data_IF_641705215532
#
_entry.id   IF_641705215532
#
_cell.length_a   1.000
_cell.length_b   1.000
_cell.length_c   1.000
_cell.angle_alpha   90.00
_cell.angle_beta   90.00
_cell.angle_gamma   90.00
#
_symmetry.space_group_name_H-M   'P 1'
#
loop_
_entity.id
_entity.type
_entity.pdbx_description
1 polymer ?
#
# COMPACT_ATOMS: atom_id res chain seq x y z
N UNK A 1 13.61 18.71 27.35
CA UNK A 1 12.89 17.30 27.68
C UNK A 1 13.33 16.12 27.34
N UNK A 2 13.78 16.18 25.66
CA UNK A 2 14.33 14.71 25.38
C UNK A 2 15.59 14.81 25.27
N UNK A 3 16.66 15.46 25.96
CA UNK A 3 17.77 15.39 25.56
C UNK A 3 18.79 14.48 26.38
N UNK A 4 18.24 13.32 27.00
CA UNK A 4 19.11 12.81 27.65
C UNK A 4 18.48 11.19 27.17
N UNK A 5 17.74 10.78 25.81
CA UNK A 5 17.61 9.82 25.59
C UNK A 5 17.88 9.29 23.85
N UNK A 6 18.50 8.59 23.26
CA UNK A 6 18.91 8.02 22.01
C UNK A 6 17.85 8.24 21.08
N UNK A 7 18.16 8.46 19.92
CA UNK A 7 17.32 8.48 18.81
C UNK A 7 16.24 6.98 18.97
N UNK A 8 17.20 6.37 19.05
CA UNK A 8 16.64 4.42 19.21
C UNK A 8 15.73 4.28 20.24
N UNK A 9 15.27 5.27 21.56
CA UNK A 9 14.81 5.11 22.48
C UNK A 9 13.56 5.31 21.88
N UNK A 10 12.99 5.90 21.20
CA UNK A 10 11.86 6.72 20.98
C UNK A 10 11.37 6.10 19.27
N UNK A 11 9.82 6.10 19.85
CA UNK A 11 9.25 5.42 19.02
C UNK A 11 7.82 7.08 18.82
N UNK A 12 7.10 7.11 17.46
CA UNK A 12 6.16 7.82 17.15
C UNK A 12 5.03 7.07 16.48
N UNK A 13 4.06 7.07 17.13
CA UNK A 13 2.46 6.04 16.93
C UNK A 13 1.76 6.90 16.11
N UNK A 14 0.69 6.07 15.01
CA UNK A 14 0.02 6.63 14.56
C UNK A 14 -1.18 5.35 14.26
N UNK A 15 -2.71 5.46 14.03
CA UNK A 15 -3.77 4.96 13.33
C UNK A 15 -3.18 4.29 12.13
N UNK A 16 -2.48 5.62 11.17
CA UNK A 16 -1.93 5.53 10.53
C UNK A 16 -0.82 5.92 9.77
N UNK A 17 0.38 5.23 9.00
CA UNK A 17 1.26 6.60 8.76
C UNK A 17 1.20 6.93 7.28
N UNK A 18 0.19 6.50 6.66
CA UNK A 18 0.80 6.03 4.82
C UNK A 18 -0.34 7.66 4.47
N UNK A 19 -0.92 8.28 4.88
CA UNK A 19 -2.44 9.25 4.52
C UNK A 19 -1.30 10.35 4.04
N UNK A 20 -1.59 10.85 3.16
CA UNK A 20 -1.05 12.33 2.51
C UNK A 20 -0.78 13.44 3.43
N UNK A 21 -1.88 13.64 3.80
CA UNK A 21 -2.29 14.39 5.24
C UNK A 21 -1.98 14.79 6.54
N UNK A 22 -0.79 13.04 6.46
CA UNK A 22 -0.46 13.01 7.84
C UNK A 22 0.56 13.71 8.68
N UNK A 23 -0.29 14.47 9.40
CA UNK A 23 0.69 15.41 10.75
C UNK A 23 2.20 14.38 10.91
N UNK A 24 2.05 12.89 10.90
CA UNK A 24 3.27 12.34 11.04
C UNK A 24 4.72 12.00 9.87
N UNK A 25 4.17 12.34 9.23
CA UNK A 25 5.09 12.31 7.83
C UNK A 25 5.89 13.58 7.30
N UNK A 26 4.49 15.00 7.80
CA UNK A 26 5.82 16.07 7.85
C UNK A 26 6.72 15.96 9.36
N UNK A 27 6.32 15.47 10.50
CA UNK A 27 7.16 15.68 11.74
C UNK A 27 8.67 14.82 10.78
N UNK A 28 8.44 13.82 10.64
CA UNK A 28 9.49 12.61 9.88
C UNK A 28 10.53 13.48 8.51
N UNK A 29 10.27 13.82 8.08
CA UNK A 29 10.31 15.13 7.08
C UNK A 29 11.10 16.21 7.54
N UNK A 30 11.18 16.72 8.68
CA UNK A 30 11.32 18.23 9.38
C UNK A 30 12.49 16.85 10.22
N UNK A 31 12.54 16.09 11.01
CA UNK A 31 13.25 15.37 11.39
C UNK A 31 14.75 14.92 10.87
N UNK A 32 14.27 14.27 9.93
CA UNK A 32 15.39 14.03 8.57
C UNK A 32 16.25 15.29 7.81
N UNK A 33 15.43 16.56 7.72
CA UNK A 33 15.89 17.67 7.29
C UNK A 33 16.52 17.98 8.79
N UNK A 34 16.55 18.49 9.92
CA UNK A 34 17.67 18.35 10.69
C UNK A 34 18.63 17.48 11.01
N UNK A 35 18.80 16.35 10.15
CA UNK A 35 19.83 15.19 10.18
C UNK A 35 19.23 14.37 11.55
N UNK A 36 18.33 14.52 11.74
CA UNK A 36 18.02 12.99 12.86
C UNK A 36 17.75 11.95 11.92
N UNK A 37 18.31 10.48 12.51
CA UNK A 37 17.73 9.78 11.57
C UNK A 37 16.91 8.87 11.92
N UNK A 38 15.60 8.27 10.97
CA UNK A 38 14.43 8.08 10.60
C UNK A 38 14.29 6.71 10.19
N UNK A 39 13.03 6.05 11.16
CA UNK A 39 12.39 4.90 10.05
C UNK A 39 11.16 4.83 10.06
N UNK A 40 10.69 4.76 9.10
CA UNK A 40 9.15 3.94 9.22
C UNK A 40 9.52 2.93 7.66
N UNK A 41 8.90 2.07 8.47
CA UNK A 41 7.99 0.78 7.42
C UNK A 41 8.04 0.60 5.89
N UNK A 42 8.02 -0.11 5.37
CA UNK A 42 7.55 0.53 3.74
C UNK A 42 6.21 -0.80 4.00
N UNK A 43 5.91 -0.98 4.55
CA UNK A 43 4.28 -2.05 4.68
C UNK A 43 3.47 -1.71 6.48
N UNK A 44 2.57 -1.73 6.15
CA UNK A 44 2.05 -2.19 7.88
C UNK A 44 2.08 -3.62 8.21
N UNK A 45 2.49 -4.69 7.58
CA UNK A 45 2.35 -5.81 7.77
C UNK A 45 4.18 -6.36 7.98
N UNK A 46 5.20 -5.13 7.10
CA UNK A 46 6.85 -5.30 7.39
C UNK A 46 7.24 -5.39 8.94
N UNK A 47 8.15 -6.92 8.96
CA UNK A 47 8.30 -7.36 10.02
C UNK A 47 9.25 -6.02 10.51
N UNK A 48 9.72 -5.75 11.71
CA UNK A 48 10.31 -4.54 12.32
C UNK A 48 11.39 -4.96 12.39
N UNK A 49 12.59 -4.87 11.43
CA UNK A 49 13.82 -5.45 11.58
C UNK A 49 14.38 -4.74 12.69
N UNK A 50 15.44 -5.53 14.11
CA UNK A 50 15.97 -4.64 14.95
C UNK A 50 17.35 -3.64 14.30
N UNK A 51 17.98 -4.34 13.09
CA UNK A 51 19.30 -3.65 12.40
C UNK A 51 18.51 -2.62 11.69
N UNK A 52 17.45 -2.46 11.53
CA UNK A 52 17.39 -1.56 10.27
C UNK A 52 16.58 -0.32 11.38
N UNK A 53 16.13 -0.56 12.43
CA UNK A 53 15.76 0.63 13.24
C UNK A 53 16.70 0.93 14.53
N UNK A 54 17.96 0.61 14.47
CA UNK A 54 18.55 1.10 15.10
C UNK A 54 19.67 1.78 15.39
N UNK A 55 19.31 2.71 16.66
CA UNK A 55 19.69 4.01 16.19
C UNK A 55 18.95 5.21 15.79
N UNK A 56 17.91 5.10 15.59
CA UNK A 56 16.75 5.88 14.64
C UNK A 56 15.14 5.77 15.49
N UNK A 57 15.24 7.23 15.22
CA UNK A 57 13.44 7.40 15.72
C UNK A 57 12.71 6.49 14.91
N UNK A 58 11.43 5.59 15.40
CA UNK A 58 10.73 4.64 14.59
C UNK A 58 9.55 5.26 14.52
N UNK A 59 9.07 5.04 13.29
CA UNK A 59 7.73 5.82 12.85
C UNK A 59 6.35 4.52 12.73
N UNK A 60 5.50 4.59 12.87
CA UNK A 60 5.50 2.74 13.27
C UNK A 60 3.46 3.31 13.40
N UNK A 61 2.54 2.07 13.06
CA UNK A 61 1.46 1.56 13.44
C UNK A 61 1.27 1.39 14.65
N UNK A 62 0.01 1.88 15.13
CA UNK A 62 -0.05 0.94 16.84
C UNK A 62 -0.26 -0.74 16.27
N UNK A 63 -0.66 -0.98 15.09
CA UNK A 63 -0.68 -2.45 15.06
C UNK A 63 0.92 -2.97 15.07
N UNK A 64 1.54 -2.40 14.24
CA UNK A 64 3.16 -2.77 14.14
C UNK A 64 3.56 -2.57 15.66
N UNK A 65 3.59 -1.73 16.58
CA UNK A 65 4.10 -1.93 17.54
C UNK A 65 3.77 -2.45 18.45
N UNK A 66 3.32 -3.50 18.21
CA UNK A 66 2.63 -4.53 19.49
C UNK A 66 3.89 -5.45 19.86
N UNK A 67 4.20 -5.86 20.91
CA UNK A 67 5.04 -6.84 21.20
C UNK A 67 6.49 -5.76 21.24
N UNK A 68 6.46 -4.68 21.25
CA UNK A 68 7.52 -3.91 20.92
C UNK A 68 7.41 -2.72 22.47
N UNK A 69 8.84 -2.29 22.87
CA UNK A 69 8.74 -1.09 23.97
C UNK A 69 9.62 -0.22 23.81
N UNK A 70 9.34 0.90 23.97
CA UNK A 70 10.63 2.15 24.16
C UNK A 70 10.59 2.92 25.26
N UNK A 71 11.47 3.88 25.98
CA UNK A 71 11.38 4.64 26.62
C UNK A 71 10.62 5.67 26.63
N UNK A 72 10.83 6.44 25.20
CA UNK A 72 9.55 7.59 24.77
C UNK A 72 8.77 6.82 23.95
N UNK A 73 7.53 7.31 23.99
CA UNK A 73 6.72 7.01 23.05
C UNK A 73 5.53 8.50 22.92
N UNK A 74 5.73 8.50 21.36
CA UNK A 74 4.69 9.88 20.94
C UNK A 74 3.62 9.31 19.83
N UNK A 75 2.31 9.42 20.52
CA UNK A 75 1.03 8.55 20.10
C UNK A 75 0.26 9.90 19.64
N UNK A 76 0.24 9.97 18.26
CA UNK A 76 -0.60 10.63 17.06
C UNK A 76 -2.02 10.41 17.45
N UNK A 77 -2.82 11.09 17.07
CA UNK A 77 -4.74 11.06 16.72
C UNK A 77 -5.39 10.14 18.00
N UNK A 78 -4.68 10.72 19.24
CA UNK A 78 -5.40 10.07 20.50
C UNK A 78 -6.74 10.83 20.51
N UNK A 79 -7.45 10.67 20.02
CA UNK A 79 -9.00 11.69 19.48
C UNK A 79 -10.29 10.62 19.42
N UNK A 80 -11.43 11.47 19.69
CA UNK A 80 -12.38 10.88 19.36
C UNK A 80 -12.29 10.41 17.73
N UNK A 81 -12.31 11.13 16.56
CA UNK A 81 -12.35 10.91 15.59
C UNK A 81 -11.28 9.81 15.23
N UNK A 82 -10.59 8.70 15.76
CA UNK A 82 -10.39 7.37 15.77
C UNK A 82 -11.39 6.48 15.82
N UNK A 83 -12.45 6.45 15.90
CA UNK A 83 -13.68 6.12 16.22
C UNK A 83 -14.24 5.74 14.90
N UNK A 84 -14.04 7.38 13.99
CA UNK A 84 -14.89 7.39 12.71
C UNK A 84 -13.84 6.78 11.69
N UNK A 85 -12.63 6.73 11.75
CA UNK A 85 -11.61 6.53 10.67
C UNK A 85 -11.39 4.94 10.92
N UNK A 86 -10.86 4.71 11.97
CA UNK A 86 -9.98 3.36 12.08
C UNK A 86 -10.81 2.38 13.11
N UNK A 87 -11.53 2.87 13.50
CA UNK A 87 -12.67 1.56 14.60
C UNK A 87 -13.35 0.80 13.18
N UNK A 88 -12.82 -0.49 13.31
CA UNK A 88 -13.19 -1.87 12.29
C UNK A 88 -14.82 -2.17 12.53
N UNK A 89 -15.84 -1.35 13.60
CA UNK A 89 -16.61 -2.26 14.18
C UNK A 89 -17.63 -1.07 14.01
N UNK A 90 -18.86 -1.02 13.49
CA UNK A 90 -20.05 -0.37 13.12
C UNK A 90 -20.51 0.18 14.37
N UNK A 91 -20.35 0.23 15.63
CA UNK A 91 -21.24 -0.06 16.51
C UNK A 91 -19.69 0.35 18.06
N UNK A 92 -19.34 0.99 17.68
CA UNK A 92 -17.65 1.04 18.49
C UNK A 92 -18.30 1.84 20.33
N UNK A 93 -18.36 1.15 21.62
CA UNK A 93 -18.56 2.33 22.24
C UNK A 93 -17.34 2.79 22.25
N UNK A 94 -18.04 4.56 21.98
CA UNK A 94 -16.40 5.69 22.39
C UNK A 94 -16.56 5.93 24.00
N UNK A 95 -17.79 5.17 24.74
CA UNK A 95 -16.64 5.32 26.15
C UNK A 95 -15.54 4.55 26.80
N UNK A 96 -15.23 3.61 25.75
CA UNK A 96 -14.34 2.60 26.09
C UNK A 96 -12.92 3.36 25.17
N UNK A 97 -12.06 2.84 26.34
CA UNK A 97 -10.50 3.24 25.86
C UNK A 97 -10.21 1.97 24.58
N UNK A 98 -9.96 2.16 23.26
CA UNK A 98 -9.65 0.72 22.33
C UNK A 98 -8.34 0.31 22.81
N UNK A 99 -8.41 -1.10 22.63
CA UNK A 99 -7.60 -2.37 22.89
C UNK A 99 -6.48 -1.09 21.90
N UNK A 100 -6.49 -1.17 20.73
CA UNK A 100 -5.32 -0.74 19.77
C UNK A 100 -4.72 0.77 20.20
N UNK A 101 -5.42 1.52 21.14
CA UNK A 101 -4.23 2.49 21.73
C UNK A 101 -4.23 2.64 23.07
N UNK A 102 -4.77 1.56 23.81
CA UNK A 102 -4.20 0.86 25.13
C UNK A 102 -2.91 0.62 25.01
N UNK A 103 -2.88 -0.63 23.60
CA UNK A 103 -1.69 -1.01 23.45
C UNK A 103 -0.53 0.10 22.48
N UNK A 104 -1.10 0.84 22.23
CA UNK A 104 0.03 2.19 21.88
C UNK A 104 0.52 2.72 22.93
N UNK A 105 0.15 2.82 23.65
CA UNK A 105 0.35 3.80 25.01
C UNK A 105 1.19 3.09 25.78
N UNK A 106 1.12 1.71 26.31
CA UNK A 106 1.75 0.33 27.32
C UNK A 106 3.18 0.60 26.41
N UNK A 107 3.40 1.17 25.40
CA UNK A 107 4.54 0.47 24.36
C UNK A 107 5.49 1.74 25.09
N UNK A 108 5.09 2.55 26.28
CA UNK A 108 6.15 3.77 26.97
C UNK A 108 5.80 3.21 28.13
N UNK A 109 7.77 2.91 28.55
CA UNK A 109 8.63 2.58 29.81
C UNK A 109 8.75 3.67 30.58
N UNK A 110 8.70 4.84 30.00
CA UNK A 110 9.48 6.32 31.03
C UNK A 110 8.68 7.21 30.50
N UNK A 111 8.47 7.62 29.36
CA UNK A 111 7.77 9.05 29.02
C UNK A 111 6.48 8.64 27.90
N UNK A 112 4.98 9.15 28.22
CA UNK A 112 4.21 9.01 27.20
C UNK A 112 3.74 10.39 27.22
N UNK A 113 3.68 10.37 25.73
CA UNK A 113 3.31 11.82 25.05
C UNK A 113 2.08 11.70 24.23
N UNK A 114 0.93 11.97 24.16
CA UNK A 114 -0.61 11.93 23.99
C UNK A 114 -0.46 12.94 23.02
N UNK A 115 -1.18 12.54 22.11
CA UNK A 115 -1.34 14.43 20.89
C UNK A 115 -2.89 14.05 20.27
N UNK A 116 -3.82 15.15 20.30
CA UNK A 116 -5.06 15.30 19.71
C UNK A 116 -5.13 16.18 18.97
N UNK A 117 -5.07 16.21 17.91
CA UNK A 117 -5.65 17.39 16.99
C UNK A 117 -6.40 18.38 17.20
N UNK A 118 -6.29 19.57 17.58
CA UNK A 118 -6.89 20.53 17.76
C UNK A 118 -8.49 20.97 17.38
N UNK A 119 -8.35 20.50 16.24
CA UNK A 119 -10.37 20.48 15.78
C UNK A 119 -11.35 18.71 16.11
N UNK A 120 -10.41 18.35 16.80
CA UNK A 120 -11.09 17.04 17.12
C UNK A 120 -11.62 16.96 18.46
N UNK A 121 -12.27 16.49 18.42
CA UNK A 121 -13.74 16.11 20.50
C UNK A 121 -12.18 15.34 20.78
N UNK A 122 -12.12 15.57 22.05
CA UNK A 122 -11.33 14.41 23.24
C UNK A 122 -12.08 13.51 23.33
N UNK A 123 -11.58 11.93 23.72
CA UNK A 123 -11.85 10.82 24.01
C UNK A 123 -12.81 11.04 24.59
N UNK A 124 -13.97 10.67 24.97
CA UNK A 124 -15.27 10.43 25.88
C UNK A 124 -14.85 10.67 27.51
N UNK A 125 -13.92 9.60 27.49
CA UNK A 125 -13.71 8.80 28.61
C UNK A 125 -12.46 9.46 29.50
N UNK A 126 -12.09 10.52 28.66
CA UNK A 126 -10.86 11.42 29.43
C UNK A 126 -11.57 12.16 30.36
N UNK A 127 -10.99 12.12 31.43
CA UNK A 127 -11.42 13.05 32.54
C UNK A 127 -11.32 14.58 32.64
N UNK A 128 -11.68 15.19 33.19
CA UNK A 128 -11.77 16.33 33.18
C UNK A 128 -10.24 17.72 33.17
N UNK A 129 -10.20 18.44 32.32
CA UNK A 129 -8.95 19.07 32.09
C UNK A 129 -8.60 18.83 33.76
N UNK A 130 -9.02 19.69 35.12
CA UNK A 130 -8.94 20.23 36.23
C UNK A 130 -8.59 18.30 36.82
N UNK A 131 -8.82 17.33 36.27
CA UNK A 131 -8.29 15.97 36.69
C UNK A 131 -7.01 15.68 35.94
N UNK A 132 -7.51 15.94 34.66
CA UNK A 132 -6.25 15.27 33.70
C UNK A 132 -4.44 16.34 34.45
N UNK A 133 -5.01 17.54 34.60
CA UNK A 133 -3.53 18.38 34.77
C UNK A 133 -3.19 18.22 36.42
N UNK A 134 -3.53 16.86 36.85
CA UNK A 134 -2.93 16.78 38.28
C UNK A 134 -2.45 15.10 37.91
N UNK A 135 -2.68 14.48 37.42
CA UNK A 135 -1.81 13.43 36.34
C UNK A 135 -1.01 13.30 35.15
N UNK A 136 -1.03 14.60 34.90
CA UNK A 136 -0.05 14.46 33.26
C UNK A 136 -0.13 16.43 32.95
N UNK A 137 0.92 16.59 32.54
CA UNK A 137 1.14 17.96 31.86
C UNK A 137 0.51 17.92 30.28
N UNK A 138 -0.56 19.08 30.73
CA UNK A 138 -1.49 19.29 29.28
C UNK A 138 -0.92 20.91 28.91
N UNK A 139 -0.63 20.45 27.69
CA UNK A 139 -0.43 21.76 26.69
C UNK A 139 -1.25 22.17 25.21
N UNK A 140 -2.41 23.20 25.70
CA UNK A 140 -3.09 23.57 24.44
C UNK A 140 -4.47 23.24 25.66
N UNK A 141 -5.79 23.43 24.73
CA UNK A 141 -7.20 22.99 25.33
C UNK A 141 -8.01 22.12 24.98
N UNK A 142 -8.05 21.09 25.85
CA UNK A 142 -8.53 19.78 25.44
C UNK A 142 -10.41 20.14 25.11
N UNK A 143 -10.26 20.44 23.34
CA UNK A 143 -11.66 20.72 22.92
C UNK A 143 -12.63 19.84 22.96
N UNK A 144 -13.92 19.73 23.55
CA UNK A 144 -14.77 18.81 23.88
C UNK A 144 -16.37 19.35 22.86
N UNK A 145 -15.48 19.23 21.80
CA UNK A 145 -17.18 19.89 20.64
C UNK A 145 -18.58 19.19 20.85
N UNK A 146 -19.65 19.43 20.74
CA UNK A 146 -20.75 18.60 20.56
C UNK A 146 -20.29 17.94 19.27
N UNK A 147 -21.22 16.80 18.84
CA UNK A 147 -20.99 15.80 17.86
C UNK A 147 -21.69 16.82 16.52
N UNK A 148 -21.00 16.80 15.94
CA UNK A 148 -20.83 16.97 14.33
C UNK A 148 -21.48 15.78 14.05
N UNK A 149 -22.83 15.89 13.17
CA UNK A 149 -23.02 14.89 11.83
C UNK A 149 -21.94 14.82 10.64
N UNK A 150 -20.52 14.01 11.11
CA UNK A 150 -19.62 13.75 10.12
C UNK A 150 -20.52 13.15 8.56
N UNK A 151 -21.20 13.83 7.61
CA UNK A 151 -21.26 12.65 6.32
C UNK A 151 -19.73 12.01 5.99
N UNK A 152 -20.17 10.50 6.38
CA UNK A 152 -19.09 9.57 5.74
C UNK A 152 -18.80 9.11 4.47
N UNK A 153 -17.83 9.95 3.90
CA UNK A 153 -17.67 9.61 2.60
C UNK A 153 -17.51 8.23 2.69
N UNK A 154 -17.84 7.15 1.48
CA UNK A 154 -17.34 6.30 1.46
C UNK A 154 -15.61 6.12 0.68
N UNK A 155 -14.74 5.30 1.34
CA UNK A 155 -13.30 5.50 0.84
C UNK A 155 -12.72 5.10 -0.35
N UNK A 156 -12.04 6.02 -0.58
CA UNK A 156 -11.34 5.60 -1.83
C UNK A 156 -10.40 3.94 -1.41
N UNK A 157 -10.53 3.36 -2.54
CA UNK A 157 -9.80 1.92 -2.44
C UNK A 157 -8.16 1.63 -3.52
N UNK A 158 -7.32 1.55 -3.02
CA UNK A 158 -6.30 0.98 -3.84
C UNK A 158 -6.26 -0.53 -4.09
N UNK A 159 -5.50 -1.17 -5.09
CA UNK A 159 -5.48 -2.43 -5.50
C UNK A 159 -4.77 -2.88 -4.27
N UNK A 160 -3.65 -2.59 -3.63
CA UNK A 160 -2.55 -2.77 -2.55
C UNK A 160 -3.55 -3.05 -1.33
N UNK A 161 -4.52 -1.87 -1.09
CA UNK A 161 -5.05 -1.89 0.29
C UNK A 161 -6.15 -3.06 0.08
N UNK A 162 -6.67 -3.34 -1.08
CA UNK A 162 -7.98 -4.40 -1.00
C UNK A 162 -7.33 -5.50 -0.30
N UNK A 163 -6.11 -6.19 -1.03
CA UNK A 163 -5.73 -7.32 -0.64
C UNK A 163 -4.74 -7.48 0.66
N UNK A 164 -4.00 -6.60 0.98
CA UNK A 164 -3.46 -6.50 2.22
C UNK A 164 -4.45 -6.93 3.79
N UNK A 165 -3.63 -7.39 4.99
CA UNK A 165 -4.27 -7.82 6.09
C UNK A 165 -5.73 -8.44 5.87
N UNK A 166 -6.21 -9.37 5.21
CA UNK A 166 -7.04 -10.25 5.05
C UNK A 166 -6.47 -11.45 5.99
N UNK A 167 -7.70 -11.67 6.45
CA UNK A 167 -8.05 -12.47 7.68
C UNK A 167 -7.61 -14.41 6.52
N UNK A 168 -7.15 -15.05 7.12
CA UNK A 168 -6.56 -16.38 6.66
C UNK A 168 -8.44 -17.71 6.45
N UNK A 169 -9.43 -17.10 7.21
CA UNK A 169 -10.36 -17.50 6.87
C UNK A 169 -11.23 -17.06 5.83
N UNK A 170 -11.18 -15.89 5.60
CA UNK A 170 -11.55 -14.71 4.05
C UNK A 170 -10.59 -15.51 2.83
N UNK A 171 -9.27 -16.15 3.33
CA UNK A 171 -8.21 -16.10 2.04
C UNK A 171 -9.02 -17.77 1.57
N UNK A 172 -9.27 -18.38 2.78
CA UNK A 172 -9.96 -19.71 2.87
C UNK A 172 -11.37 -20.07 2.05
N UNK A 173 -12.14 -18.62 2.21
CA UNK A 173 -12.82 -18.87 1.46
C UNK A 173 -13.30 -18.27 0.00
N UNK A 174 -12.60 -17.71 -0.49
CA UNK A 174 -11.77 -17.04 -1.83
C UNK A 174 -11.31 -17.76 -2.24
N UNK A 175 -10.29 -19.12 -2.04
CA UNK A 175 -9.22 -19.73 -2.70
C UNK A 175 -10.13 -20.45 -3.53
N UNK A 176 -11.18 -21.28 -3.28
CA UNK A 176 -11.88 -22.33 -4.25
C UNK A 176 -12.62 -21.35 -5.63
N UNK A 177 -12.91 -19.79 -5.53
CA UNK A 177 -13.21 -19.01 -6.29
C UNK A 177 -11.88 -18.74 -7.31
N UNK A 178 -11.06 -18.88 -7.23
CA UNK A 178 -9.78 -18.64 -7.72
C UNK A 178 -9.19 -20.27 -8.34
N UNK A 179 -8.81 -20.06 -9.42
CA UNK A 179 -7.75 -20.55 -10.22
C UNK A 179 -6.59 -20.03 -10.93
N UNK A 180 -5.34 -20.43 -10.62
CA UNK A 180 -3.86 -20.34 -10.71
C UNK A 180 -3.09 -21.63 -11.33
N UNK A 181 -2.67 -21.58 -12.79
CA UNK A 181 -2.00 -22.30 -13.12
C UNK A 181 -0.11 -22.26 -13.19
N UNK A 182 0.70 -23.13 -12.99
CA UNK A 182 2.06 -22.66 -13.11
C UNK A 182 2.31 -22.88 -14.46
N UNK A 183 2.83 -21.63 -15.22
CA UNK A 183 3.50 -21.89 -16.66
C UNK A 183 4.52 -22.48 -16.60
N UNK A 184 5.08 -23.65 -17.64
CA UNK A 184 5.94 -24.23 -17.53
C UNK A 184 6.90 -23.05 -18.92
N UNK A 185 7.94 -22.87 -18.16
CA UNK A 185 9.10 -21.82 -18.62
C UNK A 185 10.69 -22.78 -19.06
N UNK A 186 10.46 -23.73 -20.37
CA UNK A 186 11.96 -24.15 -20.61
C UNK A 186 12.81 -23.09 -20.49
N UNK A 187 13.18 -23.15 -19.07
CA UNK A 187 14.80 -22.04 -18.79
C UNK A 187 15.53 -22.77 -17.81
N UNK A 188 16.75 -22.66 -18.16
CA UNK A 188 17.80 -23.31 -17.54
C UNK A 188 18.71 -22.63 -16.29
N UNK A 189 17.94 -22.15 -15.71
CA UNK A 189 18.34 -22.12 -14.14
C UNK A 189 16.77 -21.23 -13.06
N UNK A 190 16.48 -22.21 -13.39
CA UNK A 190 15.48 -22.16 -11.32
C UNK A 190 16.21 -21.71 -10.10
N UNK A 191 17.41 -21.51 -10.21
CA UNK A 191 18.59 -21.41 -8.98
C UNK A 191 17.66 -19.75 -8.37
N UNK A 192 17.33 -20.23 -7.37
CA UNK A 192 16.60 -18.95 -6.32
C UNK A 192 17.82 -18.01 -6.39
N UNK A 193 17.32 -16.63 -6.55
CA UNK A 193 18.61 -15.07 -6.47
C UNK A 193 18.46 -14.77 -4.92
N UNK A 194 18.99 -15.06 -4.13
CA UNK A 194 18.81 -14.61 -2.86
C UNK A 194 19.52 -13.02 -2.69
N UNK A 195 18.45 -12.10 -2.87
CA UNK A 195 19.05 -10.83 -3.32
C UNK A 195 18.99 -10.34 -1.33
N UNK A 196 20.04 -9.20 -0.92
CA UNK A 196 20.17 -8.28 0.41
C UNK A 196 19.34 -7.74 0.05
N UNK A 197 17.76 -7.93 1.55
CA UNK A 197 17.38 -7.24 1.47
C UNK A 197 17.52 -6.05 2.37
N UNK A 198 18.64 -5.51 2.89
CA UNK A 198 19.43 -4.30 3.74
C UNK A 198 20.48 -3.99 3.10
N UNK A 199 20.65 -2.58 2.95
CA UNK A 199 22.29 -2.24 2.44
C UNK A 199 22.66 -1.30 4.00
N UNK A 200 23.94 -1.25 4.21
CA UNK A 200 24.43 -0.40 5.27
C UNK A 200 24.86 0.75 4.72
N UNK A 201 24.59 1.88 5.76
CA UNK A 201 24.80 3.48 5.31
C UNK A 201 26.75 3.55 5.61
N UNK A 202 27.66 3.58 5.12
CA UNK A 202 29.20 3.60 5.21
C UNK A 202 28.74 5.73 5.49
N UNK A 203 28.17 6.34 5.18
CA UNK A 203 28.29 7.57 6.08
C UNK A 203 27.27 7.64 7.28
N UNK A 204 26.34 6.94 7.59
CA UNK A 204 25.47 6.99 8.87
C UNK A 204 25.51 5.62 9.67
N UNK A 205 26.31 4.93 9.46
CA UNK A 205 27.02 3.33 10.42
C UNK A 205 25.54 2.72 10.34
N UNK A 206 24.02 3.23 9.79
CA UNK A 206 23.29 2.67 9.80
C UNK A 206 22.70 1.56 8.66
N UNK A 207 21.32 0.69 9.03
CA UNK A 207 20.74 -0.22 7.83
C UNK A 207 19.83 0.10 7.27
N UNK A 208 19.65 0.03 5.83
CA UNK A 208 18.31 -0.01 5.33
C UNK A 208 17.27 -0.52 4.86
N UNK A 209 16.28 -0.98 4.37
CA UNK A 209 16.00 -2.13 4.01
C UNK A 209 15.34 -1.58 2.28
N UNK A 210 15.85 -2.28 1.81
CA UNK A 210 16.11 -1.66 -0.03
C UNK A 210 15.27 -3.01 -0.84
N UNK A 211 14.74 -3.84 -0.40
CA UNK A 211 13.85 -4.79 -1.35
C UNK A 211 12.91 -4.47 -2.09
N UNK A 212 11.87 -3.18 -1.00
CA UNK A 212 10.97 -2.02 -2.07
C UNK A 212 11.60 -1.78 -2.96
N UNK A 213 12.50 -1.06 -2.71
CA UNK A 213 13.90 -0.29 -4.00
C UNK A 213 13.78 -1.81 -5.09
N UNK A 214 14.27 -2.07 -4.66
CA UNK A 214 14.52 -3.55 -5.34
C UNK A 214 13.58 -4.01 -6.41
N UNK A 215 12.34 -4.10 -5.73
CA UNK A 215 11.58 -4.59 -6.76
C UNK A 215 11.02 -3.30 -7.82
N UNK A 216 10.93 -2.29 -7.63
CA UNK A 216 10.81 -1.08 -8.28
C UNK A 216 11.83 -0.89 -9.54
N UNK A 217 13.19 -0.97 -8.76
CA UNK A 217 14.64 -0.66 -9.92
C UNK A 217 14.43 -1.68 -10.75
N UNK A 218 14.01 -3.04 -10.57
CA UNK A 218 14.49 -3.99 -11.74
C UNK A 218 13.64 -4.00 -13.11
N UNK A 219 12.20 -3.46 -12.49
CA UNK A 219 11.23 -3.58 -13.98
C UNK A 219 11.64 -2.09 -14.64
N UNK A 220 11.62 -1.11 -13.99
CA UNK A 220 12.45 0.18 -14.21
C UNK A 220 13.37 0.02 -15.64
N UNK A 221 14.66 -0.61 -14.87
CA UNK A 221 15.75 -0.73 -15.81
C UNK A 221 16.07 -1.56 -16.89
N UNK A 222 14.74 -2.73 -17.03
CA UNK A 222 14.04 -3.21 -18.33
C UNK A 222 13.74 -2.56 -19.08
N UNK A 223 12.79 -1.20 -18.33
CA UNK A 223 11.83 -0.47 -19.30
C UNK A 223 13.35 0.49 -19.82
N UNK A 224 14.37 1.13 -19.27
CA UNK A 224 15.19 1.92 -20.05
C UNK A 224 16.33 1.50 -20.78
N UNK A 225 16.15 -0.13 -20.38
CA UNK A 225 17.61 -0.57 -21.50
C UNK A 225 16.67 -0.66 -22.86
N UNK A 226 15.35 -0.93 -23.07
CA UNK A 226 14.66 -0.81 -24.18
C UNK A 226 14.30 0.69 -24.69
N UNK A 227 14.12 1.35 -24.21
CA UNK A 227 13.02 2.34 -24.59
C UNK A 227 14.03 3.41 -24.30
N UNK A 228 14.94 3.99 -23.31
CA UNK A 228 16.17 4.66 -22.89
C UNK A 228 15.28 5.88 -22.52
N UNK A 229 14.08 5.49 -22.06
CA UNK A 229 13.72 6.67 -21.28
C UNK A 229 12.80 5.05 -19.91
N UNK A 230 12.15 5.26 -18.66
CA UNK A 230 11.28 4.94 -18.13
C UNK A 230 10.12 5.68 -17.23
N UNK A 231 9.13 5.09 -17.19
CA UNK A 231 7.31 5.62 -16.58
C UNK A 231 8.02 6.23 -14.88
N UNK A 232 9.15 5.94 -14.21
CA UNK A 232 9.90 6.29 -13.21
C UNK A 232 10.16 7.44 -13.20
N UNK A 233 11.05 8.01 -14.34
CA UNK A 233 11.51 9.30 -14.53
C UNK A 233 10.30 10.41 -14.73
N UNK A 234 9.42 9.98 -15.70
CA UNK A 234 8.19 10.75 -16.16
C UNK A 234 7.26 10.69 -15.39
N UNK A 235 7.17 10.03 -14.00
CA UNK A 235 6.08 10.16 -12.63
C UNK A 235 7.11 10.89 -11.86
N UNK A 236 8.21 11.01 -11.51
CA UNK A 236 9.02 11.72 -11.04
C UNK A 236 9.45 13.45 -11.18
N UNK A 237 9.16 13.56 -12.49
CA UNK A 237 9.46 15.45 -13.36
C UNK A 237 7.38 15.55 -13.01
N UNK A 238 6.68 14.62 -12.99
CA UNK A 238 5.17 15.19 -12.66
C UNK A 238 4.79 15.63 -11.47
N UNK A 239 5.58 14.77 -10.18
CA UNK A 239 5.23 15.12 -8.76
C UNK A 239 5.76 16.74 -9.01
N UNK A 240 4.96 17.84 -8.26
CA UNK A 240 5.49 18.90 -8.10
C UNK A 240 6.28 19.18 -6.94
N UNK A 241 7.39 19.35 -6.72
CA UNK A 241 8.20 19.59 -5.80
C UNK A 241 8.31 20.97 -4.69
N UNK A 242 6.65 20.81 -3.56
CA UNK A 242 6.00 21.51 -2.60
C UNK A 242 6.68 21.67 -1.77
N UNK A 243 8.47 21.06 -1.94
CA UNK A 243 9.04 21.70 -0.88
C UNK A 243 10.45 21.89 -1.21
N UNK A 244 10.65 23.16 -0.84
CA UNK A 244 12.15 23.81 -1.16
C UNK A 244 13.10 23.04 -0.50
N UNK A 245 12.79 22.05 0.64
CA UNK A 245 13.95 21.51 1.35
C UNK A 245 14.21 20.56 0.69
N UNK A 246 13.29 19.28 0.50
CA UNK A 246 13.63 18.29 -0.69
C UNK A 246 14.62 18.46 -1.67
N UNK A 247 14.32 19.61 -2.40
CA UNK A 247 15.32 19.97 -3.39
C UNK A 247 16.61 20.59 -2.96
N UNK A 248 16.71 20.63 -1.83
CA UNK A 248 18.20 20.66 -1.19
C UNK A 248 19.17 19.91 -0.46
N UNK A 249 18.08 18.45 -0.80
CA UNK A 249 18.81 16.59 -0.87
C UNK A 249 19.99 16.47 -1.52
N UNK A 250 21.15 16.47 -1.32
CA UNK A 250 22.63 16.26 -2.36
C UNK A 250 22.05 15.13 -3.07
N UNK A 251 21.20 13.85 -2.42
CA UNK A 251 20.55 12.91 -3.38
C UNK A 251 19.88 13.29 -3.98
N UNK A 252 18.77 14.14 -4.48
CA UNK A 252 17.93 14.86 -5.28
C UNK A 252 18.91 15.29 -6.60
N UNK A 253 19.70 15.91 -6.30
CA UNK A 253 20.78 16.68 -7.02
C UNK A 253 21.64 15.68 -8.32
N UNK A 254 22.04 14.76 -6.83
CA UNK A 254 22.56 13.56 -7.65
C UNK A 254 21.53 12.57 -8.72
N UNK A 255 20.09 12.67 -8.43
CA UNK A 255 19.33 11.91 -9.45
C UNK A 255 19.31 12.96 -10.36
N UNK A 256 18.77 14.34 -10.26
CA UNK A 256 19.22 15.39 -11.69
C UNK A 256 20.20 15.10 -12.44
N UNK A 257 21.64 15.41 -11.64
CA UNK A 257 22.50 14.79 -12.77
C UNK A 257 22.51 13.97 -13.51
N UNK A 258 22.00 12.52 -12.76
CA UNK A 258 21.77 11.46 -13.44
C UNK A 258 20.62 10.92 -14.35
N UNK A 259 19.89 12.22 -14.17
CA UNK A 259 18.57 11.98 -15.27
C UNK A 259 19.27 13.12 -16.51
N UNK A 260 20.33 14.07 -16.30
CA UNK A 260 20.42 14.76 -17.74
C UNK A 260 21.81 14.16 -18.18
N UNK A 261 22.79 13.11 -17.57
CA UNK A 261 23.91 12.81 -18.52
C UNK A 261 23.00 11.10 -18.66
N UNK A 262 21.88 10.50 -18.47
CA UNK A 262 21.47 9.38 -19.00
C UNK A 262 21.69 8.60 -17.85
N UNK A 263 21.13 7.37 -17.64
CA UNK A 263 20.96 6.12 -16.79
C UNK A 263 22.13 5.43 -17.34
N UNK A 264 23.50 5.14 -17.02
CA UNK A 264 24.07 4.22 -17.19
C UNK A 264 25.02 2.76 -16.55
N UNK A 265 24.81 2.65 -15.07
CA UNK A 265 24.92 1.51 -14.43
C UNK A 265 23.08 1.65 -13.73
N UNK A 266 23.21 0.06 -13.06
CA UNK A 266 22.09 0.00 -11.93
C UNK A 266 21.80 1.00 -10.50
N UNK A 267 23.18 0.92 -10.18
CA UNK A 267 23.86 1.93 -9.00
C UNK A 267 22.98 3.42 -9.58
N UNK A 268 22.91 4.06 -10.63
CA UNK A 268 22.03 4.94 -11.51
C UNK A 268 20.81 4.35 -11.08
N UNK A 269 19.67 3.29 -10.89
CA UNK A 269 18.85 3.36 -11.02
C UNK A 269 18.30 3.07 -10.23
N UNK A 270 18.79 2.45 -9.20
CA UNK A 270 18.99 2.23 -7.62
C UNK A 270 18.43 3.49 -6.95
N UNK A 271 19.40 4.41 -7.26
CA UNK A 271 19.23 6.07 -6.69
C UNK A 271 17.87 6.60 -7.57
N UNK A 272 17.63 6.41 -8.36
CA UNK A 272 16.33 7.30 -8.92
C UNK A 272 15.13 6.22 -8.61
N UNK A 273 15.14 4.87 -8.01
CA UNK A 273 14.12 4.37 -7.61
C UNK A 273 14.26 4.73 -6.09
N UNK A 274 14.61 5.01 -5.93
CA UNK A 274 15.09 5.31 -4.01
C UNK A 274 14.04 6.99 -4.00
N UNK A 275 14.76 7.61 -5.14
CA UNK A 275 14.00 9.44 -4.87
C UNK A 275 12.44 8.56 -5.21
N UNK A 276 12.14 7.93 -6.46
CA UNK A 276 10.40 7.53 -6.59
C UNK A 276 9.73 7.16 -5.51
N UNK A 277 10.45 6.20 -5.04
CA UNK A 277 9.89 5.80 -3.58
C UNK A 277 9.82 6.97 -2.98
N UNK A 278 10.91 7.44 -2.43
CA UNK A 278 10.63 8.32 -1.49
C UNK A 278 9.32 9.71 -1.71
N UNK A 279 9.78 10.31 -2.94
CA UNK A 279 8.54 11.17 -3.62
C UNK A 279 7.25 10.75 -3.47
N UNK A 280 6.86 9.32 -3.71
CA UNK A 280 5.35 8.72 -3.63
C UNK A 280 5.06 7.86 -2.48
N UNK A 281 6.00 7.76 -1.86
CA UNK A 281 5.71 7.63 0.01
C UNK A 281 5.31 9.11 0.56
N UNK A 282 5.93 9.79 0.33
CA UNK A 282 6.00 11.20 0.93
C UNK A 282 7.15 11.08 2.06
N UNK A 283 7.34 10.08 2.37
CA UNK A 283 8.75 9.83 3.21
C UNK A 283 10.60 10.09 2.86
N UNK A 284 10.90 10.65 3.39
CA UNK A 284 12.62 11.13 3.09
C UNK A 284 13.37 10.56 3.72
N UNK A 285 13.28 9.95 4.75
CA UNK A 285 14.58 9.11 5.97
C UNK A 285 15.58 8.58 4.60
N UNK A 286 14.76 7.20 3.83
CA UNK A 286 15.23 6.29 2.37
C UNK A 286 16.35 7.21 1.92
N UNK A 287 15.95 8.43 1.28
CA UNK A 287 16.94 9.31 0.32
C UNK A 287 17.73 10.07 0.97
N UNK A 288 17.62 10.43 2.34
CA UNK A 288 18.60 10.85 3.21
C UNK A 288 19.98 9.74 3.18
N UNK A 289 19.44 8.50 3.86
CA UNK A 289 19.87 7.74 4.78
C UNK A 289 20.47 6.64 4.08
N UNK A 290 20.09 6.17 2.43
CA UNK A 290 21.20 5.73 1.73
C UNK A 290 22.28 6.18 1.17
N UNK A 291 23.33 5.62 1.22
CA UNK A 291 24.65 6.32 0.45
C UNK A 291 25.06 5.45 -0.39
N UNK A 292 24.77 4.28 -0.28
CA UNK A 292 25.78 2.90 -1.08
C UNK A 292 24.61 2.74 -1.99
N UNK A 293 24.82 2.39 -3.35
CA UNK A 293 23.85 2.17 -4.27
C UNK A 293 24.55 0.12 -5.02
N UNK A 294 25.00 -0.23 -4.25
CA UNK A 294 25.80 -1.42 -4.70
C UNK A 294 25.08 -2.84 -4.28
N UNK A 295 24.01 -2.40 -3.46
CA UNK A 295 23.60 -4.20 -3.28
C UNK A 295 22.83 -5.03 -3.95
N UNK A 296 22.76 -4.94 -4.76
CA UNK A 296 22.49 -5.90 -5.78
C UNK A 296 23.87 -6.17 -6.81
N UNK A 297 24.70 -7.39 -6.72
CA UNK A 297 25.71 -8.09 -7.40
C UNK A 297 25.30 -7.97 -9.05
N UNK A 298 26.55 -6.89 -10.07
CA UNK A 298 25.88 -7.69 -11.74
C UNK A 298 25.35 -9.07 -11.59
N UNK A 299 26.21 -10.06 -11.35
CA UNK A 299 25.60 -11.19 -11.87
C UNK A 299 24.01 -11.68 -11.49
N UNK A 300 23.64 -11.40 -10.43
CA UNK A 300 21.94 -10.89 -10.15
C UNK A 300 21.42 -10.63 -10.72
N UNK A 301 21.80 -8.81 -11.23
CA UNK A 301 21.37 -7.96 -11.76
C UNK A 301 21.23 -8.91 -13.69
N UNK A 302 21.89 -9.51 -14.15
CA UNK A 302 22.03 -9.81 -15.16
C UNK A 302 21.13 -11.49 -15.11
N UNK A 303 21.02 -11.85 -14.10
CA UNK A 303 20.15 -13.37 -14.23
C UNK A 303 18.34 -12.58 -14.17
N UNK A 304 18.24 -11.38 -13.52
CA UNK A 304 17.02 -10.45 -13.37
C UNK A 304 16.57 -10.35 -14.72
N UNK A 305 17.53 -9.71 -15.00
CA UNK A 305 17.00 -8.60 -16.50
C UNK A 305 16.89 -10.08 -17.74
N UNK A 306 17.26 -11.05 -17.73
CA UNK A 306 17.39 -12.19 -18.82
C UNK A 306 16.07 -12.86 -18.56
N UNK A 307 15.60 -12.83 -17.31
CA UNK A 307 14.28 -13.47 -16.77
C UNK A 307 12.76 -12.62 -17.34
N UNK A 308 13.61 -11.30 -17.20
CA UNK A 308 12.56 -9.89 -17.38
C UNK A 308 12.19 -10.44 -19.14
N UNK A 309 13.24 -10.19 -19.84
CA UNK A 309 13.65 -10.36 -21.39
C UNK A 309 13.11 -12.05 -22.03
N UNK A 310 12.38 -12.98 -21.06
CA UNK A 310 11.80 -14.14 -21.13
C UNK A 310 10.60 -14.06 -21.70
N UNK A 311 10.09 -12.68 -20.74
CA UNK A 311 8.67 -12.85 -20.82
C UNK A 311 7.84 -11.57 -21.16
N UNK A 312 8.95 -10.39 -21.10
CA UNK A 312 8.47 -9.37 -21.33
C UNK A 312 9.12 -8.61 -23.33
N UNK A 313 8.16 -7.75 -24.02
CA UNK A 313 8.83 -7.75 -25.16
C UNK A 313 9.73 -6.32 -24.98
N UNK A 314 9.88 -5.47 -26.26
CA UNK A 314 10.57 -3.77 -26.48
C UNK A 314 9.67 -3.42 -25.99
N UNK A 315 8.74 -3.21 -26.60
CA UNK A 315 7.16 -2.48 -26.46
C UNK A 315 6.15 -2.61 -25.07
N UNK A 316 6.82 -3.10 -24.36
CA UNK A 316 5.83 -3.59 -23.01
C UNK A 316 5.51 -2.06 -22.55
N UNK A 317 4.45 -1.77 -21.96
CA UNK A 317 4.06 -0.82 -21.31
C UNK A 317 3.96 -0.70 -19.71
N UNK A 318 4.48 0.13 -18.97
CA UNK A 318 5.04 -0.11 -17.91
C UNK A 318 3.78 0.91 -17.05
N UNK A 319 3.91 0.50 -15.62
CA UNK A 319 3.42 1.64 -14.47
C UNK A 319 1.89 2.11 -14.93
N UNK A 320 1.06 1.59 -15.58
CA UNK A 320 -0.33 2.23 -16.32
C UNK A 320 -1.41 2.38 -14.90
N UNK A 321 -2.20 2.97 -15.16
CA UNK A 321 -3.19 3.71 -14.23
C UNK A 321 -4.55 3.34 -14.38
N UNK A 322 -4.90 2.30 -13.60
CA UNK A 322 -6.48 1.67 -14.05
C UNK A 322 -7.04 2.15 -12.51
N UNK A 323 -8.49 3.07 -13.06
CA UNK A 323 -9.34 3.30 -12.21
C UNK A 323 -10.60 2.37 -12.53
N UNK A 324 -11.55 2.23 -11.62
CA UNK A 324 -12.86 1.98 -11.95
C UNK A 324 -13.56 2.39 -10.89
N UNK A 325 -15.65 1.76 -10.76
CA UNK A 325 -16.03 2.57 -9.56
C UNK A 325 -17.34 1.32 -9.31
N UNK A 326 -16.89 1.23 -7.97
CA UNK A 326 -17.89 0.03 -7.40
C UNK A 326 -19.09 0.96 -7.21
N UNK A 327 -20.37 0.38 -7.28
CA UNK A 327 -21.39 0.85 -6.15
C UNK A 327 -21.95 0.05 -5.31
N UNK A 328 -21.86 0.66 -4.24
CA UNK A 328 -22.27 -0.37 -2.86
C UNK A 328 -23.29 0.61 -2.25
N UNK A 329 -24.38 -0.05 -1.87
CA UNK A 329 -25.38 0.96 -1.64
C UNK A 329 -25.84 1.61 -2.27
N UNK A 330 -26.24 3.50 -1.89
CA UNK A 330 -25.73 4.44 -1.96
C UNK A 330 -24.72 5.24 -2.06
N UNK A 331 -23.15 4.47 -2.02
CA UNK A 331 -21.87 4.83 -2.33
C UNK A 331 -21.81 4.52 -3.63
N UNK A 332 -20.42 5.65 -3.75
CA UNK A 332 -19.99 5.09 -5.30
C UNK A 332 -18.35 5.57 -4.67
N UNK A 333 -17.41 3.68 -4.67
CA UNK A 333 -16.50 3.77 -4.21
C UNK A 333 -15.49 3.75 -5.47
N UNK A 334 -14.55 4.42 -5.65
CA UNK A 334 -13.42 4.56 -6.39
C UNK A 334 -12.40 3.24 -6.12
N UNK A 335 -12.29 2.62 -7.16
CA UNK A 335 -11.06 1.43 -6.74
C UNK A 335 -10.28 1.76 -7.87
N UNK A 336 -8.72 2.02 -7.46
CA UNK A 336 -7.29 2.51 -8.06
C UNK A 336 -5.73 1.48 -8.29
N UNK A 337 -5.62 1.35 -9.30
CA UNK A 337 -4.30 0.76 -8.79
C UNK A 337 -3.04 1.05 -10.11
N UNK A 338 -2.00 0.64 -10.00
CA UNK A 338 -1.03 0.62 -11.44
C UNK A 338 -0.47 -0.55 -11.47
N UNK A 339 -0.83 -1.00 -12.87
CA UNK A 339 -0.06 -2.31 -12.92
C UNK A 339 1.07 -2.01 -13.37
N UNK A 340 2.05 -3.19 -13.01
CA UNK A 340 3.76 -2.83 -13.54
C UNK A 340 3.53 -3.10 -14.48
N UNK A 341 3.18 -4.14 -15.53
CA UNK A 341 3.71 -4.15 -17.23
C UNK A 341 2.34 -4.81 -18.13
N UNK A 342 1.99 -3.92 -19.38
CA UNK A 342 1.06 -4.78 -20.25
C UNK A 342 2.03 -4.87 -20.75
N UNK A 343 1.73 -6.22 -22.08
CA UNK A 343 3.16 -6.70 -22.84
C UNK A 343 1.77 -7.12 -23.72
N UNK A 344 1.25 -6.42 -24.71
CA UNK A 344 0.30 -6.97 -26.04
C UNK A 344 -0.62 -7.23 -25.50
N UNK A 345 -1.35 -8.84 -25.15
CA UNK A 345 -2.71 -9.40 -24.96
C UNK A 345 -2.21 -9.60 -22.85
N UNK A 346 -1.42 -9.31 -22.37
CA UNK A 346 -0.70 -9.89 -21.01
C UNK A 346 -0.69 -8.88 -20.40
N UNK A 347 -1.32 -8.86 -19.50
CA UNK A 347 -1.27 -8.20 -17.89
C UNK A 347 -0.12 -8.92 -16.65
N UNK A 348 0.55 -8.15 -16.96
CA UNK A 348 1.80 -8.93 -15.84
C UNK A 348 1.83 -7.87 -14.57
N UNK A 349 1.64 -8.74 -13.47
CA UNK A 349 2.04 -7.90 -12.06
C UNK A 349 3.29 -8.90 -11.81
N UNK A 350 4.72 -8.23 -11.28
CA UNK A 350 5.80 -8.41 -11.61
C UNK A 350 6.51 -8.06 -9.68
N UNK A 351 6.91 -9.43 -9.26
CA UNK A 351 7.73 -9.51 -8.27
C UNK A 351 9.02 -9.33 -8.08
N UNK A 352 9.37 -9.25 -6.87
CA UNK A 352 10.83 -10.01 -6.92
C UNK A 352 11.32 -9.76 -5.47
N UNK A 353 10.64 -11.14 -5.29
CA UNK A 353 10.36 -11.18 -3.71
C UNK A 353 10.72 -12.92 -3.66
N UNK A 354 11.25 -13.35 -2.52
CA UNK A 354 11.46 -14.44 -2.14
C UNK A 354 10.58 -15.99 -2.14
N UNK A 355 9.45 -15.48 -1.54
CA UNK A 355 8.44 -16.33 -2.22
C UNK A 355 7.11 -15.76 -2.37
N UNK A 356 6.20 -15.90 -3.17
CA UNK A 356 5.26 -15.67 -3.59
C UNK A 356 4.15 -15.91 -2.72
N UNK A 357 2.72 -15.32 -2.14
CA UNK A 357 1.80 -15.40 -1.78
C UNK A 357 0.24 -15.25 -2.82
N UNK A 358 -0.81 -15.75 -1.53
CA UNK A 358 -1.70 -15.75 -2.00
C UNK A 358 -2.54 -13.88 -2.37
N UNK A 359 -1.89 -13.19 -1.46
CA UNK A 359 -1.77 -11.46 -1.77
C UNK A 359 -1.94 -11.28 -2.68
N UNK A 360 -0.29 -11.23 -3.40
CA UNK A 360 0.26 -11.47 -4.99
C UNK A 360 -0.67 -11.70 -5.98
N UNK A 361 -1.52 -12.72 -5.49
CA UNK A 361 -2.31 -13.86 -6.56
C UNK A 361 -3.83 -12.44 -6.85
N UNK A 362 -4.07 -12.41 -5.54
CA UNK A 362 -5.25 -11.79 -5.41
C UNK A 362 -5.54 -10.47 -6.01
N UNK A 363 -3.87 -9.66 -5.50
CA UNK A 363 -3.36 -8.38 -6.17
C UNK A 363 -3.34 -8.47 -7.99
N UNK A 364 -2.87 -9.56 -8.81
CA UNK A 364 -3.27 -9.88 -10.16
C UNK A 364 -4.81 -9.65 -10.32
N UNK A 365 -5.68 -10.58 -9.69
CA UNK A 365 -7.05 -10.76 -9.64
C UNK A 365 -7.85 -9.15 -9.70
N UNK A 366 -7.79 -8.50 -8.84
CA UNK A 366 -8.29 -7.09 -8.84
C UNK A 366 -7.75 -6.49 -10.18
N UNK A 367 -6.41 -6.42 -10.86
CA UNK A 367 -6.11 -5.91 -11.47
C UNK A 367 -6.80 -6.01 -13.36
N UNK A 368 -6.65 -7.91 -13.04
CA UNK A 368 -7.62 -8.31 -14.19
C UNK A 368 -9.29 -8.00 -13.82
N UNK A 369 -9.90 -7.45 -13.29
CA UNK A 369 -10.85 -6.89 -13.09
C UNK A 369 -10.97 -5.65 -13.23
N UNK A 370 -10.65 -4.61 -12.48
CA UNK A 370 -10.68 -3.64 -13.33
C UNK A 370 -10.10 -3.06 -15.35
N UNK A 371 -9.06 -4.00 -15.49
CA UNK A 371 -9.01 -4.05 -17.18
C UNK A 371 -9.76 -4.60 -17.72
N UNK A 372 -10.65 -5.44 -17.10
CA UNK A 372 -11.97 -6.14 -18.13
C UNK A 372 -12.75 -5.15 -18.15
N UNK A 373 -12.94 -3.81 -17.48
CA UNK A 373 -14.05 -2.82 -16.96
C UNK A 373 -13.42 -1.42 -17.79
N UNK A 374 -11.93 -1.52 -17.94
CA UNK A 374 -11.57 -0.03 -18.58
C UNK A 374 -11.69 -0.37 -20.52
N UNK A 375 -12.12 1.01 -20.63
CA UNK A 375 -12.11 0.80 -21.97
C UNK A 375 -10.82 0.84 -22.83
N UNK A 376 -10.05 1.00 -22.54
CA UNK A 376 -8.80 0.66 -23.22
C UNK A 376 -8.52 -0.76 -23.52
N UNK A 377 -8.50 -1.42 -22.55
CA UNK A 377 -7.74 -2.77 -22.27
C UNK A 377 -8.88 -4.04 -22.26
N UNK A 378 -10.36 -3.47 -21.97
CA UNK A 378 -11.20 -5.04 -21.82
C UNK A 378 -11.24 -5.60 -22.84
N UNK A 379 -10.98 -5.29 -24.53
CA UNK A 379 -11.14 -5.74 -25.48
C UNK A 379 -9.68 -6.51 -25.94
N UNK A 380 -8.81 -5.77 -25.30
CA UNK A 380 -7.27 -6.20 -25.82
C UNK A 380 -6.54 -7.23 -24.48
N UNK A 381 -6.56 -7.14 -23.50
CA UNK A 381 -5.54 -7.92 -22.61
C UNK A 381 -7.13 -9.23 -22.54
N UNK A 382 -6.07 -10.60 -22.14
CA UNK A 382 -6.89 -11.53 -22.35
C UNK A 382 -5.90 -12.78 -21.67
N UNK A 383 -4.69 -12.37 -21.12
CA UNK A 383 -3.87 -12.89 -19.91
C UNK A 383 -3.47 -12.44 -19.11
N UNK A 384 -3.51 -13.10 -17.96
CA UNK A 384 -3.11 -12.01 -16.51
C UNK A 384 -2.15 -13.28 -15.95
N UNK A 385 -1.09 -12.51 -16.06
CA UNK A 385 0.50 -13.19 -15.18
C UNK A 385 1.26 -12.89 -14.11
N UNK A 386 1.39 -13.45 -13.22
CA UNK A 386 2.08 -13.01 -11.85
C UNK A 386 3.87 -13.75 -12.37
N UNK A 387 4.56 -13.19 -12.28
CA UNK A 387 6.00 -13.56 -12.58
C UNK A 387 7.20 -12.94 -11.16
N UNK A 388 7.65 -14.09 -10.55
CA UNK A 388 8.43 -13.57 -9.77
C UNK A 388 10.03 -13.70 -9.73
N UNK A 389 10.99 -12.10 -10.27
CA UNK A 389 12.06 -12.70 -11.06
C UNK A 389 13.01 -13.74 -10.10
N UNK A 390 13.00 -13.20 -8.86
CA UNK A 390 13.95 -14.18 -8.22
C UNK A 390 13.84 -15.59 -8.56
N UNK A 391 13.01 -16.31 -8.82
CA UNK A 391 13.16 -17.47 -9.10
C UNK A 391 12.94 -17.96 -10.76
N UNK A 392 12.26 -16.91 -11.29
CA UNK A 392 12.21 -17.18 -12.76
C UNK A 392 10.23 -17.39 -12.96
N UNK A 393 9.15 -18.05 -11.80
CA UNK A 393 8.38 -18.65 -11.88
C UNK A 393 7.11 -17.75 -12.34
N UNK A 394 6.41 -18.29 -12.81
CA UNK A 394 5.07 -17.87 -13.24
C UNK A 394 3.94 -18.57 -13.08
N UNK A 395 2.99 -17.76 -12.54
CA UNK A 395 1.91 -17.98 -12.44
C UNK A 395 0.48 -16.97 -13.14
N UNK A 396 -0.49 -18.23 -14.09
CA UNK A 396 -1.56 -17.50 -14.92
C UNK A 396 -2.62 -17.56 -14.12
N UNK A 397 -3.40 -16.69 -14.48
CA UNK A 397 -4.62 -16.71 -13.60
C UNK A 397 -5.43 -17.51 -14.72
N UNK A 398 -6.18 -18.87 -14.47
CA UNK A 398 -7.66 -18.90 -15.72
C UNK A 398 -8.93 -18.38 -15.22
N UNK A 399 -8.78 -17.82 -16.28
CA UNK A 399 -9.95 -17.07 -16.42
C UNK A 399 -11.75 -18.08 -16.21
N UNK A 400 -11.18 -19.11 -16.58
CA UNK A 400 -12.12 -20.28 -16.92
C UNK A 400 -12.78 -21.16 -15.64
N UNK A 401 -11.72 -21.01 -14.62
CA UNK A 401 -11.69 -21.35 -13.28
C UNK A 401 -11.93 -20.91 -12.39
N UNK A 402 -12.17 -19.00 -12.72
CA UNK A 402 -12.07 -17.82 -11.69
C UNK A 402 -13.27 -17.45 -11.88
N UNK A 403 -13.92 -17.42 -10.54
CA UNK A 403 -15.06 -16.13 -10.31
C UNK A 403 -14.45 -14.93 -9.88
N UNK A 404 -13.94 -14.06 -11.09
CA UNK A 404 -13.40 -12.44 -10.44
C UNK A 404 -14.44 -11.46 -9.89
N UNK A 405 -15.89 -11.41 -10.17
CA UNK A 405 -16.40 -10.79 -9.61
C UNK A 405 -17.29 -11.53 -8.35
N UNK A 406 -17.22 -12.07 -7.76
CA UNK A 406 -17.53 -12.86 -6.57
C UNK A 406 -16.27 -12.77 -5.66
N UNK A 407 -15.00 -13.17 -5.91
CA UNK A 407 -14.05 -12.53 -4.83
C UNK A 407 -13.64 -11.32 -5.02
N UNK A 408 -14.32 -10.25 -5.79
CA UNK A 408 -14.03 -8.54 -5.90
C UNK A 408 -15.38 -8.36 -5.24
N UNK A 409 -16.36 -9.07 -4.64
CA UNK A 409 -17.26 -8.63 -3.72
C UNK A 409 -16.98 -8.99 -2.39
N UNK A 410 -16.30 -10.06 -2.60
CA UNK A 410 -16.06 -10.97 -0.90
C UNK A 410 -14.66 -9.68 -0.46
N UNK A 411 -13.87 -9.43 -1.20
CA UNK A 411 -12.92 -8.44 -0.86
C UNK A 411 -13.15 -6.91 -0.66
N UNK A 412 -14.26 -6.54 -1.36
CA UNK A 412 -15.03 -5.14 -1.05
C UNK A 412 -15.65 -5.16 0.40
N UNK A 413 -16.72 -6.14 0.26
CA UNK A 413 -17.55 -6.25 1.29
C UNK A 413 -16.89 -5.95 3.23
N UNK A 414 -15.35 -6.79 3.04
CA UNK A 414 -14.73 -7.14 3.87
C UNK A 414 -13.56 -5.96 4.15
N UNK A 415 -13.49 -4.64 3.59
CA UNK A 415 -12.49 -3.57 3.17
C UNK A 415 -13.76 -2.81 3.64
N UNK A 416 -15.23 -2.78 3.78
CA UNK A 416 -16.62 -2.09 4.38
C UNK A 416 -16.61 -2.21 5.69
N UNK A 417 -16.22 -3.57 6.26
CA UNK A 417 -16.46 -4.00 7.46
C UNK A 417 -17.55 -4.42 8.06
N UNK A 418 -18.06 -5.21 6.50
CA UNK A 418 -19.65 -5.78 6.45
C UNK A 418 -19.07 -7.75 6.55
N UNK A 419 -19.00 -7.68 7.89
CA UNK A 419 -19.32 -9.39 8.22
C UNK A 419 -20.35 -9.45 8.19
N UNK A 420 -21.08 -9.51 6.96
CA UNK A 420 -22.28 -10.35 6.66
C UNK A 420 -21.72 -11.68 6.57
N UNK A 421 -21.49 -12.62 6.83
CA UNK A 421 -21.08 -14.05 6.17
C UNK A 421 -22.01 -14.10 5.37
N UNK A 422 -21.83 -14.10 4.00
CA UNK A 422 -22.45 -14.66 2.64
C UNK A 422 -23.09 -16.14 3.19
N UNK A 423 -24.83 -16.30 3.13
CA UNK A 423 -25.51 -17.12 3.34
C UNK A 423 -24.86 -18.52 1.94
N UNK A 424 -24.66 -19.55 2.98
CA UNK A 424 -24.07 -20.57 1.76
C UNK A 424 -25.36 -20.78 0.64
N UNK A 425 -26.84 -20.12 1.01
CA UNK A 425 -27.89 -20.45 0.23
C UNK A 425 -27.86 -19.60 -1.34
N UNK A 426 -26.92 -18.34 -1.06
CA UNK A 426 -26.42 -17.41 -2.19
C UNK A 426 -26.03 -18.14 -3.68
N UNK A 427 -25.24 -19.22 -2.57
CA UNK A 427 -24.28 -19.54 -3.81
C UNK A 427 -24.92 -21.10 -4.36
N UNK A 428 -25.45 -21.04 -3.87
CA UNK A 428 -26.34 -22.28 -4.34
C UNK A 428 -27.72 -21.47 -5.35
N UNK A 429 -28.33 -20.52 -5.13
CA UNK A 429 -29.12 -19.69 -6.27
C UNK A 429 -27.93 -19.55 -7.14
N UNK A 430 -26.44 -18.77 -6.92
CA UNK A 430 -25.92 -18.19 -8.02
C UNK A 430 -25.30 -19.59 -9.11
N UNK A 431 -25.57 -20.94 -7.95
CA UNK A 431 -25.05 -22.03 -9.28
C UNK A 431 -26.14 -21.99 -9.81
N UNK A 432 -27.33 -22.20 -9.58
CA UNK A 432 -28.85 -22.40 -10.28
C UNK A 432 -29.35 -21.82 -11.48
N UNK A 433 -29.01 -20.20 -11.10
CA UNK A 433 -28.93 -19.07 -12.17
C UNK A 433 -28.22 -19.40 -13.46
N UNK A 434 -26.63 -19.60 -13.08
CA UNK A 434 -25.62 -20.18 -13.54
C UNK A 434 -26.09 -21.64 -14.79
N UNK A 435 -26.46 -22.51 -14.33
CA UNK A 435 -27.12 -23.72 -14.89
C UNK A 435 -28.04 -23.44 -15.76
N UNK A 436 -29.08 -22.15 -15.69
CA UNK A 436 -30.15 -21.79 -16.15
C UNK A 436 -29.98 -20.76 -17.28
N UNK A 437 -28.36 -20.23 -17.41
CA UNK A 437 -28.04 -19.54 -17.82
C UNK A 437 -27.38 -20.01 -19.14
N UNK A 438 -26.52 -21.29 -19.28
CA UNK A 438 -25.87 -21.72 -20.35
C UNK A 438 -27.28 -22.56 -21.08
N UNK A 439 -28.55 -22.87 -20.53
CA UNK A 439 -29.05 -23.14 -21.65
C UNK A 439 -29.84 -22.00 -22.27
N UNK A 440 -29.41 -21.24 -22.51
CA UNK A 440 -30.14 -20.31 -23.02
C UNK A 440 -29.03 -19.53 -24.58
N UNK A 441 -28.04 -19.00 -23.78
CA UNK A 441 -26.86 -18.92 -24.90
C UNK A 441 -27.13 -18.97 -26.25
N UNK A 442 -27.75 -20.35 -27.10
CA UNK A 442 -28.10 -20.40 -28.05
C UNK A 442 -29.59 -19.62 -29.00
N UNK A 443 -29.69 -18.42 -28.20
CA UNK A 443 -30.63 -17.84 -28.62
C UNK A 443 -29.92 -16.41 -29.42
N UNK A 444 -29.72 -15.66 -30.31
CA UNK A 444 -29.94 -14.26 -30.26
C UNK A 444 -30.78 -13.09 -29.71
N UNK A 445 -30.39 -12.49 -28.72
CA UNK A 445 -30.69 -11.35 -28.48
C UNK A 445 -31.06 -10.27 -29.29
N UNK A 446 -32.42 -9.76 -28.95
CA UNK A 446 -33.12 -8.97 -29.97
C UNK A 446 -32.93 -7.70 -28.57
N UNK A 447 -33.13 -6.81 -28.95
CA UNK A 447 -32.99 -5.52 -28.33
C UNK A 447 -33.63 -4.61 -27.45
N UNK A 448 -33.60 -4.36 -26.55
CA UNK A 448 -34.49 -4.15 -25.54
C UNK A 448 -33.89 -2.67 -24.90
N UNK A 449 -34.92 -1.58 -25.50
CA UNK A 449 -34.65 0.13 -24.95
C UNK A 449 -34.81 -0.06 -23.48
N UNK A 450 -34.18 1.16 -22.57
CA UNK A 450 -34.33 1.46 -21.32
C UNK A 450 -34.83 2.68 -21.40
N UNK A 451 -36.46 3.06 -20.68
CA UNK A 451 -36.66 4.35 -20.29
C UNK A 451 -36.27 4.88 -19.61
N UNK A 452 -35.91 6.13 -19.05
CA UNK A 452 -35.62 6.85 -17.84
C UNK A 452 -37.09 6.85 -17.37
N UNK A 453 -36.77 7.19 -15.86
CA UNK A 453 -37.95 7.88 -14.87
C UNK A 453 -36.92 8.63 -14.34
N UNK A 454 -37.63 9.85 -14.33
CA UNK A 454 -37.06 10.63 -12.83
C UNK A 454 -38.02 10.94 -11.92
N UNK A 455 -37.69 11.13 -10.82
CA UNK A 455 -38.49 11.06 -9.55
C UNK A 455 -37.64 12.59 -9.14
N UNK A 456 -38.55 13.48 -8.83
CA UNK A 456 -38.52 14.71 -7.86
C UNK A 456 -39.89 14.54 -7.39
N UNK A 457 -39.79 15.22 -6.25
CA UNK A 457 -40.86 15.74 -5.50
C UNK A 457 -42.09 14.57 -4.86
N UNK A 458 -41.31 13.79 -3.80
CA UNK A 458 -42.03 13.22 -2.81
C UNK A 458 -41.92 13.25 -1.07
N UNK A 459 -41.86 14.37 -0.12
CA UNK A 459 -41.68 14.12 1.04
C UNK A 459 -41.53 15.96 1.59
N UNK A 460 -42.29 16.78 1.31
CA UNK A 460 -42.73 17.82 3.09
C UNK A 460 -43.80 17.50 3.08
N UNK A 461 -43.84 17.10 4.00
CA UNK A 461 -44.41 17.29 5.60
C UNK A 461 -43.82 16.99 6.70
#
# INVERSE_FOLDING_TARGET
MLQHYSYGDIFVLAPSIRSESSPVRRLENKLVNYGILCHVPASDDDIVDPLVTKGKISFMTYHQAKGLQRPVVIVYNFSDDYFDFYSKQPNVDRSQLPNTMYVACTRAMERLFVIQHSKSNALHFLPEDQILSKVASVKGQVSRLQDTNIQHKAPDLTVTSMTRHLSDQLIDQIMPFMKFENVNVESDSHSKIKLNPRVLSDVFGTQESVSNITGIAVPAMYEYKNKKTCSLIEIINQISFDSSIVNELEVIQRAKEVQNRGIKTFEDMLLISTVFEGLTSGYIHKIRQISDYNWVAPRQLKLLMKRAELHLSSESEFEKSLTDFYVYKNYKISIKGRVDVIDRDTLWEIKCINTMTEEHELQLLVYCWLSMRDERYKNVIKKFKLLNLCDGKVRELDLRGTNVDVVMEMLIKNKLGQNEFVDINFFEQAKSIREKTVSIIDKPLKDVYYESYGVDEFLLQ
#
